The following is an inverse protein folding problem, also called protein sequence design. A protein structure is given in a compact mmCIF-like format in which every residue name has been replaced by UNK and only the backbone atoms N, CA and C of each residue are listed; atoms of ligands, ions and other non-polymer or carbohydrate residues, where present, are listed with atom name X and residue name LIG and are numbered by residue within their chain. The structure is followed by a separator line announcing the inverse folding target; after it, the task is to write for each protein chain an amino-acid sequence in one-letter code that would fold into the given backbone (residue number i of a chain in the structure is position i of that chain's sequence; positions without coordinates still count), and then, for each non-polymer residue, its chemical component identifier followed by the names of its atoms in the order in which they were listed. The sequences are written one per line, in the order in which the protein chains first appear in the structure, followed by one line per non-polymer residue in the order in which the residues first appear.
data_IF_858004760360
#
_entry.id   IF_858004760360
#
_cell.length_a   1.000
_cell.length_b   1.000
_cell.length_c   1.000
_cell.angle_alpha   90.00
_cell.angle_beta   90.00
_cell.angle_gamma   90.00
#
_symmetry.space_group_name_H-M   'P 1'
#
loop_
_entity.id
_entity.type
_entity.pdbx_description
1 polymer ?
#
# COMPACT_ATOMS: atom_id res chain seq x y z
N UNK A 1 6.50 15.99 -21.92
CA UNK A 1 6.12 14.18 -21.64
C UNK A 1 7.26 14.74 -20.69
N UNK A 2 6.48 14.20 -19.31
CA UNK A 2 7.23 14.89 -18.18
C UNK A 2 8.82 13.39 -18.02
N UNK A 3 9.76 13.62 -17.86
CA UNK A 3 10.48 12.59 -17.38
C UNK A 3 10.41 11.65 -16.16
N UNK A 4 9.43 10.95 -15.96
CA UNK A 4 8.72 10.40 -15.00
C UNK A 4 9.80 9.53 -14.27
N UNK A 5 10.45 9.19 -13.57
CA UNK A 5 11.69 8.44 -13.57
C UNK A 5 10.69 7.46 -12.57
N UNK A 6 10.21 6.33 -12.76
CA UNK A 6 8.96 5.38 -12.97
C UNK A 6 10.36 4.33 -12.25
N UNK A 7 10.26 4.11 -10.42
CA UNK A 7 10.91 3.06 -10.09
C UNK A 7 9.91 1.98 -10.20
N UNK A 8 10.15 1.01 -11.03
CA UNK A 8 9.00 -0.47 -10.94
C UNK A 8 8.91 -1.32 -9.42
N UNK A 9 7.94 -1.10 -8.69
CA UNK A 9 7.72 -1.70 -7.20
C UNK A 9 8.30 -3.44 -7.17
N UNK A 10 8.01 -4.07 -8.42
CA UNK A 10 8.12 -5.46 -7.84
C UNK A 10 9.67 -6.01 -8.99
N UNK A 11 10.64 -5.34 -9.27
CA UNK A 11 11.66 -5.62 -9.52
C UNK A 11 12.28 -6.22 -8.88
N UNK A 12 12.87 -7.50 -9.45
CA UNK A 12 14.42 -8.46 -8.39
C UNK A 12 15.39 -7.96 -8.68
N UNK A 13 15.88 -7.53 -7.05
CA UNK A 13 16.84 -7.39 -6.81
C UNK A 13 17.84 -8.48 -6.32
N UNK A 14 18.92 -8.79 -6.75
CA UNK A 14 19.94 -10.09 -6.91
C UNK A 14 20.47 -10.05 -5.32
N UNK A 15 21.20 -8.84 -4.84
CA UNK A 15 21.89 -8.54 -3.73
C UNK A 15 20.97 -8.79 -2.73
N UNK A 16 21.19 -9.33 -1.61
CA UNK A 16 20.69 -9.17 -0.23
C UNK A 16 21.57 -9.06 1.10
N UNK A 17 21.11 -7.97 1.89
CA UNK A 17 22.02 -7.83 2.74
C UNK A 17 21.01 -8.21 4.15
N UNK A 18 22.27 -9.17 4.66
CA UNK A 18 22.22 -10.05 6.03
C UNK A 18 21.63 -9.21 7.33
N UNK A 19 22.06 -8.28 7.42
CA UNK A 19 22.10 -7.27 8.27
C UNK A 19 20.69 -6.72 7.92
N UNK A 20 20.02 -6.05 6.76
CA UNK A 20 18.78 -5.38 6.46
C UNK A 20 17.72 -6.77 7.19
N UNK A 21 17.99 -7.49 6.92
CA UNK A 21 16.57 -8.85 7.25
C UNK A 21 16.94 -8.77 8.80
N UNK A 22 17.32 -8.62 9.34
CA UNK A 22 17.22 -8.42 11.08
C UNK A 22 16.89 -7.22 11.21
N UNK A 23 17.00 -6.13 10.56
CA UNK A 23 16.05 -4.65 11.07
C UNK A 23 14.60 -4.80 10.12
N UNK A 24 14.54 -5.47 9.28
CA UNK A 24 13.55 -5.47 8.62
C UNK A 24 12.09 -6.69 9.83
N UNK A 25 12.56 -7.24 10.45
CA UNK A 25 11.90 -7.86 11.56
C UNK A 25 11.38 -6.34 11.96
N UNK A 26 12.17 -5.60 12.73
CA UNK A 26 11.69 -4.78 13.92
C UNK A 26 10.81 -3.87 13.05
N UNK A 27 11.14 -3.54 11.92
CA UNK A 27 10.34 -2.48 11.19
C UNK A 27 9.06 -3.13 10.53
N UNK A 28 9.23 -4.48 10.12
CA UNK A 28 7.85 -5.33 9.85
C UNK A 28 7.03 -5.18 11.01
N UNK A 29 6.87 -5.21 13.07
CA UNK A 29 6.16 -5.06 13.31
C UNK A 29 5.70 -3.62 13.61
N UNK A 30 6.56 -2.75 13.27
CA UNK A 30 6.14 -1.24 13.21
C UNK A 30 5.21 -0.78 12.00
N UNK A 31 5.44 -1.51 10.47
CA UNK A 31 4.75 -1.09 9.47
C UNK A 31 3.59 -1.84 9.76
N UNK A 32 3.35 -2.84 10.38
CA UNK A 32 2.15 -4.06 10.71
C UNK A 32 1.35 -3.38 11.63
N UNK A 33 1.76 -3.05 12.43
CA UNK A 33 0.56 -2.64 14.27
C UNK A 33 0.16 -1.17 13.37
N UNK A 34 1.00 -0.58 12.12
CA UNK A 34 0.24 0.84 11.32
C UNK A 34 -0.48 0.49 10.72
N UNK A 35 -0.28 -0.89 9.92
CA UNK A 35 -1.26 -1.20 8.71
C UNK A 35 -2.92 -2.17 9.09
N UNK A 36 -2.38 -2.17 10.27
CA UNK A 36 -3.54 -2.87 11.16
C UNK A 36 -4.57 -1.88 12.05
N UNK A 37 -4.07 -1.21 12.52
CA UNK A 37 -4.72 0.35 12.53
C UNK A 37 -5.93 0.90 11.65
N UNK A 38 -4.93 1.26 10.62
CA UNK A 38 -4.93 2.21 9.23
C UNK A 38 -6.38 0.92 8.44
N UNK A 39 -5.84 -0.40 8.26
CA UNK A 39 -6.70 -1.63 7.68
C UNK A 39 -8.30 -1.54 8.89
N UNK A 40 -8.37 -1.74 10.04
CA UNK A 40 -9.40 -1.60 10.81
C UNK A 40 -10.39 0.08 10.57
N UNK A 41 -9.85 0.84 10.43
CA UNK A 41 -10.81 2.25 9.89
C UNK A 41 -11.44 1.79 8.78
N UNK A 42 -10.04 1.56 7.52
CA UNK A 42 -10.83 1.19 6.13
C UNK A 42 -11.74 0.18 6.04
N UNK A 43 -11.67 -0.98 7.31
CA UNK A 43 -12.90 -1.87 7.20
C UNK A 43 -14.38 -1.21 7.43
N UNK A 44 -14.00 -0.57 8.41
CA UNK A 44 -15.06 0.27 9.02
C UNK A 44 -16.00 0.91 7.73
N UNK A 45 -14.88 1.53 6.69
CA UNK A 45 -15.33 2.24 5.95
C UNK A 45 -15.91 1.74 4.85
N UNK A 46 -15.75 0.34 4.41
CA UNK A 46 -15.66 -0.72 3.47
C UNK A 46 -16.96 -0.85 3.56
N UNK A 47 -17.27 -1.47 5.08
CA UNK A 47 -19.05 -1.61 5.44
C UNK A 47 -19.77 -0.74 5.56
N UNK A 48 -19.50 0.32 5.69
CA UNK A 48 -20.52 2.05 5.42
C UNK A 48 -20.55 2.14 3.67
N UNK A 49 -19.29 1.76 2.59
CA UNK A 49 -19.77 2.18 1.85
C UNK A 49 -20.86 0.98 0.88
N UNK A 50 -20.37 -0.34 1.49
CA UNK A 50 -21.63 -1.29 1.08
C UNK A 50 -23.01 -1.37 1.52
N UNK A 51 -23.17 -0.60 2.29
CA UNK A 51 -24.35 -0.51 3.15
C UNK A 51 -24.82 1.28 2.06
N UNK A 52 -23.98 1.65 1.69
CA UNK A 52 -24.54 3.15 0.84
C UNK A 52 -24.64 2.63 -0.41
N UNK A 53 -23.99 1.63 -1.11
CA UNK A 53 -24.17 1.16 -2.27
C UNK A 53 -25.87 0.11 -2.22
N UNK A 54 -25.83 -0.86 -1.14
CA UNK A 54 -27.28 -1.51 -1.08
C UNK A 54 -28.77 -0.53 -1.07
N UNK A 55 -28.45 0.10 -0.33
CA UNK A 55 -29.51 1.41 -0.13
C UNK A 55 -29.36 2.29 -1.33
N UNK A 56 -28.61 3.07 -1.47
CA UNK A 56 -28.89 4.26 -2.15
C UNK A 56 -27.99 4.12 -3.73
N UNK A 57 -27.55 3.25 -3.78
CA UNK A 57 -26.89 2.57 -5.33
C UNK A 57 -25.96 3.26 -5.53
N UNK A 58 -25.31 4.05 -4.92
CA UNK A 58 -24.27 4.96 -5.36
C UNK A 58 -22.88 4.50 -3.87
N UNK A 59 -21.85 5.12 -5.09
CA UNK A 59 -20.62 4.96 -3.91
C UNK A 59 -20.02 6.43 -3.41
N UNK A 60 -19.87 6.24 -2.10
CA UNK A 60 -19.10 7.64 -1.56
C UNK A 60 -17.86 7.76 -2.19
N UNK A 61 -17.95 9.32 -2.30
CA UNK A 61 -15.92 9.62 -2.87
C UNK A 61 -15.15 9.25 -1.48
N UNK A 62 -15.56 10.05 -0.63
CA UNK A 62 -14.67 9.56 0.72
C UNK A 62 -14.26 8.86 1.10
N UNK A 63 -15.48 7.90 1.14
CA UNK A 63 -14.96 6.15 1.67
C UNK A 63 -14.01 5.38 0.67
N UNK A 64 -14.15 5.79 -0.69
CA UNK A 64 -13.36 5.73 -1.37
C UNK A 64 -11.89 5.68 -1.54
N UNK A 65 -11.66 7.10 -1.57
CA UNK A 65 -10.42 8.08 -1.29
C UNK A 65 -9.93 7.21 -0.31
N UNK A 66 -10.69 7.02 1.05
CA UNK A 66 -9.84 6.74 2.40
C UNK A 66 -9.60 5.26 2.35
N UNK A 67 -10.24 4.12 1.57
CA UNK A 67 -9.61 2.99 1.23
C UNK A 67 -8.91 2.54 0.13
N UNK A 68 -8.82 3.79 -0.86
CA UNK A 68 -7.42 4.21 -1.45
C UNK A 68 -6.41 4.43 -1.14
N UNK A 69 -6.36 5.15 -0.14
CA UNK A 69 -4.76 5.55 0.55
C UNK A 69 -4.61 4.83 1.59
N UNK A 70 -5.09 3.97 2.41
CA UNK A 70 -4.84 2.35 2.75
C UNK A 70 -4.24 1.26 1.73
N UNK A 71 -4.84 1.42 0.48
CA UNK A 71 -3.85 0.52 -0.74
C UNK A 71 -2.88 1.17 -0.58
N UNK A 72 -2.94 2.61 -1.05
CA UNK A 72 -1.37 2.92 -1.74
C UNK A 72 -0.40 2.83 -0.92
N UNK A 73 -0.57 2.63 0.88
CA UNK A 73 -0.33 2.88 1.72
C UNK A 73 0.83 1.09 1.53
N UNK A 74 -0.19 0.30 1.40
CA UNK A 74 0.14 -1.41 1.50
C UNK A 74 1.02 -1.42 0.07
N UNK A 75 0.36 -0.98 -0.82
CA UNK A 75 1.03 -1.55 -1.69
C UNK A 75 2.67 -1.25 -1.69
N UNK A 76 2.89 0.37 -1.53
CA UNK A 76 4.32 0.67 -1.63
C UNK A 76 5.24 -0.24 -0.52
N UNK A 77 4.25 -0.81 0.44
CA UNK A 77 5.47 -1.69 1.44
C UNK A 77 5.68 -3.02 1.17
N UNK A 78 4.74 -3.52 0.29
CA UNK A 78 4.84 -4.94 0.45
C UNK A 78 5.87 -5.30 -0.27
N UNK A 79 6.28 -4.86 -1.46
CA UNK A 79 8.05 -5.45 -2.10
C UNK A 79 8.52 -5.12 -0.72
N UNK A 80 9.30 -4.54 0.44
CA UNK A 80 10.09 -4.67 1.60
C UNK A 80 9.15 -5.85 2.47
N UNK A 81 7.88 -5.75 2.86
CA UNK A 81 6.92 -6.66 3.40
C UNK A 81 7.40 -8.09 2.88
N UNK A 82 7.70 -8.71 1.66
CA UNK A 82 7.43 -9.79 1.18
C UNK A 82 9.08 -10.03 0.46
N UNK A 83 10.43 -9.50 1.11
CA UNK A 83 11.89 -9.64 0.77
C UNK A 83 12.20 -9.53 -0.75
N UNK A 84 11.36 -8.60 -1.33
CA UNK A 84 11.64 -8.38 -3.03
C UNK A 84 12.61 -7.44 -3.16
N UNK A 85 13.01 -6.41 -2.06
CA UNK A 85 13.48 -5.45 -2.04
C UNK A 85 14.23 -4.58 -0.75
N UNK A 86 15.54 -4.42 -0.52
CA UNK A 86 16.25 -3.85 0.50
C UNK A 86 15.80 -2.22 0.47
N UNK A 87 15.24 -2.01 -0.15
CA UNK A 87 14.65 -0.32 -0.08
C UNK A 87 13.61 0.02 0.80
N UNK A 88 14.21 0.60 1.86
CA UNK A 88 13.13 1.00 3.06
C UNK A 88 12.01 1.61 2.53
N UNK A 89 10.94 1.40 2.77
CA UNK A 89 9.26 2.29 2.13
C UNK A 89 9.83 3.78 3.01
N UNK A 90 9.65 4.83 2.37
CA UNK A 90 9.63 5.88 3.22
C UNK A 90 7.97 5.83 4.15
N UNK A 91 8.29 6.53 5.25
CA UNK A 91 7.26 6.46 6.43
C UNK A 91 5.59 6.86 5.77
N UNK A 92 5.60 7.80 4.94
CA UNK A 92 4.88 8.57 4.34
C UNK A 92 4.03 8.37 3.04
N UNK A 93 2.74 7.90 3.17
CA UNK A 93 1.87 7.60 1.83
C UNK A 93 2.21 8.18 0.90
N UNK A 94 2.96 7.35 -0.37
CA UNK A 94 3.24 8.57 -1.22
C UNK A 94 2.12 8.00 -2.37
N UNK A 95 1.68 8.96 -3.46
CA UNK A 95 0.90 8.54 -4.57
C UNK A 95 1.28 7.66 -5.22
N UNK A 96 0.39 6.01 -5.02
CA UNK A 96 1.14 5.03 -6.46
C UNK A 96 0.13 5.09 -7.15
N UNK A 97 0.56 4.97 -8.77
CA UNK A 97 -0.25 4.95 -9.66
C UNK A 97 0.54 3.65 -10.18
N UNK A 98 -0.81 2.37 -9.86
CA UNK A 98 -0.99 1.30 -10.63
C UNK A 98 -1.46 1.32 -12.15
N UNK A 99 -0.85 1.24 -13.30
CA UNK A 99 -1.43 0.73 -14.30
C UNK A 99 -1.50 -0.54 -14.61
N UNK A 100 -2.58 -1.06 -15.22
CA UNK A 100 -3.07 -1.87 -16.22
C UNK A 100 -2.91 -2.22 -17.96
N UNK A 101 -2.36 -3.13 -18.30
CA UNK A 101 -2.17 -2.88 -20.10
C UNK A 101 -3.40 -2.89 -20.09
N UNK A 102 -4.13 -2.42 -21.16
CA UNK A 102 -5.27 -2.41 -21.70
C UNK A 102 -5.46 -3.52 -23.30
N UNK A 103 -5.60 -5.04 -22.72
CA UNK A 103 -5.75 -5.23 -24.16
C UNK A 103 -6.98 -5.49 -25.35
#
# INVERSE_FOLDING_TARGET
MADTNLEQLFLYEHDAGRLELLVRIAYWIAIGIVAWIYGLVTFICLVIQWFSILILGKRSQGLSDFAKGYLEYIVHRMPYMYIMTDRRPAVLPDAVKIFEETG
#
